data_IF_216103908117
#
_entry.id   IF_216103908117
#
_cell.length_a   1.000
_cell.length_b   1.000
_cell.length_c   1.000
_cell.angle_alpha   90.00
_cell.angle_beta   90.00
_cell.angle_gamma   90.00
#
_symmetry.space_group_name_H-M   'P 1'
#
loop_
_entity.id
_entity.type
_entity.pdbx_description
1 polymer ?
#
# COMPACT_ATOMS: atom_id res chain seq x y z
N UNK A 1 -20.64 -2.00 1.62
CA UNK A 1 -20.52 -2.29 0.51
C UNK A 1 -20.34 -1.25 -0.21
N UNK A 2 -19.22 -1.41 -1.57
CA UNK A 2 -18.46 -0.04 -2.76
C UNK A 2 -19.57 -0.32 -3.26
N UNK A 3 -19.80 0.53 -4.04
CA UNK A 3 -20.42 1.68 -4.60
C UNK A 3 -20.27 2.23 -6.19
N UNK A 4 -19.12 1.47 -6.73
CA UNK A 4 -18.14 2.06 -7.47
C UNK A 4 -18.96 1.40 -8.98
N UNK A 5 -18.85 1.92 -9.95
CA UNK A 5 -18.88 0.96 -11.26
C UNK A 5 -17.63 0.90 -12.05
N UNK A 6 -17.06 -0.31 -11.98
CA UNK A 6 -15.72 -0.52 -12.67
C UNK A 6 -16.31 -1.53 -13.44
N UNK A 7 -15.97 -0.48 -14.82
CA UNK A 7 -16.40 -1.11 -16.09
C UNK A 7 -15.02 -1.56 -16.58
N UNK A 8 -15.57 -3.37 -17.60
CA UNK A 8 -14.75 -3.99 -18.16
C UNK A 8 -13.43 -4.34 -17.38
N UNK A 9 -11.91 -4.57 -17.44
CA UNK A 9 -11.07 -4.20 -16.31
C UNK A 9 -11.06 -3.71 -15.42
N UNK A 10 -10.91 -4.57 -14.70
CA UNK A 10 -10.82 -4.50 -12.97
C UNK A 10 -9.81 -3.77 -12.99
N UNK A 11 -9.94 -2.53 -12.36
CA UNK A 11 -8.86 -1.37 -11.53
C UNK A 11 -9.21 -1.51 -10.31
N UNK A 12 -8.19 -2.14 -9.38
CA UNK A 12 -7.87 -1.78 -7.79
C UNK A 12 -7.47 -0.44 -7.43
N UNK A 13 -8.31 0.03 -6.25
CA UNK A 13 -8.28 1.36 -5.84
C UNK A 13 -7.27 0.89 -4.57
N UNK A 14 -5.92 1.51 -4.62
CA UNK A 14 -4.98 1.50 -3.92
C UNK A 14 -4.86 2.46 -2.99
N UNK A 15 -4.70 1.91 -1.75
CA UNK A 15 -3.58 3.47 -1.17
C UNK A 15 -2.14 2.98 -0.74
N UNK A 16 -1.37 3.83 -0.77
CA UNK A 16 -0.06 3.23 -0.98
C UNK A 16 0.40 3.68 0.35
N UNK A 17 1.53 3.25 0.85
CA UNK A 17 2.11 3.16 2.48
C UNK A 17 3.72 3.25 2.40
N UNK A 18 4.37 4.36 3.24
CA UNK A 18 5.52 4.22 3.12
C UNK A 18 6.15 4.80 4.65
N UNK A 19 6.92 3.20 5.17
CA UNK A 19 7.66 3.40 5.87
C UNK A 19 9.16 4.19 5.81
N UNK A 20 9.78 5.28 6.28
CA UNK A 20 10.88 5.78 5.82
C UNK A 20 12.17 6.01 7.23
N UNK A 21 12.83 4.58 7.29
CA UNK A 21 14.02 5.06 8.03
C UNK A 21 14.64 5.88 8.15
N UNK A 22 15.14 6.41 7.16
CA UNK A 22 16.01 7.46 6.82
C UNK A 22 15.40 8.49 5.75
N UNK A 23 15.68 9.66 5.71
CA UNK A 23 14.39 10.58 4.88
C UNK A 23 14.55 10.07 3.32
N UNK A 24 13.31 10.00 2.99
CA UNK A 24 13.19 10.01 1.65
C UNK A 24 13.68 10.94 0.16
N UNK A 25 14.09 9.86 -0.48
CA UNK A 25 15.13 10.93 -1.67
C UNK A 25 14.41 12.04 -2.36
N UNK A 26 13.04 11.97 -2.24
CA UNK A 26 12.44 13.08 -2.42
C UNK A 26 11.33 13.75 -1.68
N UNK A 27 11.35 14.15 -0.60
CA UNK A 27 10.12 14.73 0.62
C UNK A 27 9.38 15.12 0.12
N UNK A 28 8.88 15.76 -1.40
CA UNK A 28 7.87 16.34 -1.71
C UNK A 28 6.79 14.99 -2.63
N UNK A 29 7.56 13.81 -2.52
CA UNK A 29 6.59 13.15 -3.23
C UNK A 29 7.46 12.08 -3.34
N UNK A 30 7.47 11.35 -1.69
CA UNK A 30 8.49 10.76 -1.36
C UNK A 30 7.63 9.22 -1.71
N UNK A 31 6.68 8.91 -2.51
CA UNK A 31 6.20 7.77 -3.14
C UNK A 31 5.84 7.91 -4.56
N UNK A 32 6.21 9.04 -5.26
CA UNK A 32 6.04 8.63 -6.42
C UNK A 32 6.42 7.63 -7.51
N UNK A 33 7.46 6.66 -6.88
CA UNK A 33 8.12 5.41 -7.57
C UNK A 33 6.89 4.58 -7.45
N UNK A 34 6.66 4.12 -6.32
CA UNK A 34 5.53 3.18 -5.73
C UNK A 34 4.81 3.71 -6.73
N UNK A 35 3.86 4.45 -6.96
CA UNK A 35 2.92 4.87 -7.63
C UNK A 35 2.90 4.81 -9.06
N UNK A 36 3.90 5.17 -9.48
CA UNK A 36 4.20 4.55 -10.59
C UNK A 36 4.27 3.05 -11.31
N UNK A 37 4.88 2.66 -10.17
CA UNK A 37 4.65 0.86 -10.09
C UNK A 37 3.45 0.45 -10.30
N UNK A 38 2.36 0.54 -9.01
CA UNK A 38 1.51 0.63 -8.89
C UNK A 38 0.20 1.10 -10.03
N UNK A 39 0.72 2.31 -10.98
CA UNK A 39 -0.67 2.43 -11.84
C UNK A 39 0.00 1.40 -13.40
N UNK A 40 1.29 1.19 -13.47
CA UNK A 40 1.76 0.10 -14.24
C UNK A 40 1.33 -1.02 -14.14
N UNK A 41 0.79 -1.44 -13.05
CA UNK A 41 0.33 -2.89 -12.30
C UNK A 41 -1.40 -2.71 -12.79
N UNK A 42 -2.05 -1.86 -13.23
CA UNK A 42 -3.23 -1.56 -13.05
C UNK A 42 -4.07 -0.87 -12.16
N UNK A 43 -3.50 -0.60 -11.01
CA UNK A 43 -3.99 0.26 -9.75
C UNK A 43 -4.13 1.03 -9.56
N UNK A 44 -5.38 1.33 -9.45
CA UNK A 44 -5.01 3.20 -9.26
C UNK A 44 -5.39 4.22 -8.16
N UNK A 45 -4.34 4.66 -7.65
CA UNK A 45 -3.47 5.33 -6.02
C UNK A 45 -4.90 6.21 -5.59
N UNK A 46 -5.76 6.27 -4.78
CA UNK A 46 -6.60 6.85 -4.48
C UNK A 46 -6.11 7.68 -2.94
N UNK A 47 -5.18 6.98 -2.46
CA UNK A 47 -4.66 7.90 -1.01
C UNK A 47 -3.35 7.77 -0.77
N UNK A 48 -2.77 8.04 0.19
CA UNK A 48 -1.30 7.51 0.13
C UNK A 48 -1.25 8.17 1.93
N UNK A 49 -0.42 7.38 2.81
CA UNK A 49 0.17 7.82 3.83
C UNK A 49 1.88 7.01 4.25
N UNK A 50 2.37 8.05 4.99
CA UNK A 50 3.49 8.18 5.50
C UNK A 50 3.82 7.51 6.93
N UNK A 51 5.03 7.55 7.02
CA UNK A 51 5.70 7.50 8.33
C UNK A 51 7.15 7.64 8.90
N UNK A 52 7.72 7.86 9.76
CA UNK A 52 8.94 8.06 9.34
C UNK A 52 9.13 7.16 10.97
N UNK A 53 10.01 6.43 10.96
CA UNK A 53 10.66 5.30 12.46
C UNK A 53 11.82 5.11 12.39
N UNK A 54 12.28 5.03 13.28
CA UNK A 54 13.82 4.74 13.58
C UNK A 54 13.81 3.00 13.48
N UNK A 55 12.91 2.22 13.50
CA UNK A 55 12.98 0.41 13.22
C UNK A 55 11.54 0.12 12.96
N UNK A 56 11.29 -0.80 11.94
CA UNK A 56 9.98 -0.90 12.01
C UNK A 56 9.19 -1.84 13.03
N UNK A 57 8.04 -1.54 12.78
CA UNK A 57 7.12 -2.49 14.00
C UNK A 57 7.42 -3.88 13.73
N UNK A 58 7.75 -4.95 14.61
CA UNK A 58 7.69 -6.16 14.66
C UNK A 58 6.56 -6.97 13.80
N UNK A 59 5.27 -6.68 14.21
CA UNK A 59 4.19 -6.35 14.12
C UNK A 59 3.45 -6.43 12.99
N UNK A 60 3.54 -5.27 12.49
CA UNK A 60 2.61 -4.10 11.20
C UNK A 60 3.51 -3.27 10.54
N UNK A 61 5.25 -3.31 11.13
CA UNK A 61 5.89 -2.82 10.13
C UNK A 61 5.46 -1.28 10.35
N UNK A 62 4.52 -0.97 10.05
CA UNK A 62 3.79 0.67 11.24
C UNK A 62 3.70 0.54 12.42
N UNK A 63 3.81 1.91 12.94
CA UNK A 63 3.53 1.99 14.23
C UNK A 63 1.66 1.69 14.29
N UNK A 64 1.32 1.49 15.42
CA UNK A 64 -0.22 0.86 15.88
C UNK A 64 -0.93 2.01 15.57
N UNK A 65 -0.63 3.53 15.98
CA UNK A 65 -1.56 4.08 15.97
C UNK A 65 -1.65 4.71 14.18
N UNK A 66 -0.77 4.36 13.45
CA UNK A 66 -0.59 4.84 11.95
C UNK A 66 -1.19 3.75 11.27
N UNK A 67 -1.47 2.44 12.10
CA UNK A 67 -2.29 1.20 11.46
C UNK A 67 -3.99 1.50 11.69
N UNK A 68 -4.03 2.34 12.81
CA UNK A 68 -5.61 3.10 12.89
C UNK A 68 -5.94 3.94 11.90
N UNK A 69 -4.88 4.84 11.70
CA UNK A 69 -4.98 6.30 10.47
C UNK A 69 -5.23 5.34 9.10
N UNK A 70 -4.61 4.25 9.19
CA UNK A 70 -4.49 3.70 7.78
C UNK A 70 -5.80 3.44 7.49
N UNK A 71 -6.05 2.24 8.28
CA UNK A 71 -8.07 1.66 8.19
C UNK A 71 -8.69 2.96 8.03
N UNK A 72 -8.55 4.22 8.60
CA UNK A 72 -8.67 4.88 8.33
C UNK A 72 -9.40 5.35 6.89
N UNK A 73 -7.78 5.58 6.18
CA UNK A 73 -8.02 6.08 5.04
C UNK A 73 -8.67 4.91 4.28
N UNK A 74 -8.29 3.90 4.47
CA UNK A 74 -8.81 2.83 3.45
C UNK A 74 -10.24 2.81 3.51
N UNK A 75 -11.12 2.74 4.56
CA UNK A 75 -12.43 3.15 4.70
C UNK A 75 -13.02 4.32 3.79
N UNK A 76 -12.21 5.46 4.06
CA UNK A 76 -12.59 6.86 3.34
C UNK A 76 -13.22 6.89 1.82
N UNK A 77 -11.73 6.24 1.57
CA UNK A 77 -11.76 6.26 -0.21
C UNK A 77 -11.66 4.88 -0.41
N UNK A 78 -12.71 3.64 0.19
CA UNK A 78 -13.27 2.62 -0.37
C UNK A 78 -12.01 1.97 -1.19
N UNK A 79 -11.09 1.70 -0.65
CA UNK A 79 -9.85 1.53 -1.29
C UNK A 79 -10.05 -0.55 -1.22
N UNK A 80 -9.52 -1.12 -2.03
CA UNK A 80 -9.86 -2.44 -2.43
C UNK A 80 -7.96 -3.35 -1.57
N UNK A 81 -7.15 -2.51 -1.95
CA UNK A 81 -5.65 -2.69 -1.60
C UNK A 81 -4.75 -1.63 -1.07
N UNK A 82 -3.69 -2.35 0.05
CA UNK A 82 -2.53 -1.52 0.59
C UNK A 82 -1.47 -1.90 -0.22
N UNK A 83 -0.78 -0.77 -0.78
CA UNK A 83 0.65 -1.15 -1.16
C UNK A 83 1.60 -0.48 -0.41
N UNK A 84 2.83 -1.16 0.24
CA UNK A 84 3.67 -0.49 0.79
C UNK A 84 5.12 -0.57 0.37
N UNK A 85 5.57 0.93 0.19
CA UNK A 85 6.81 0.72 -0.49
C UNK A 85 7.92 -0.05 0.01
N UNK A 86 8.19 -1.23 1.13
CA UNK A 86 9.15 -1.26 1.93
C UNK A 86 8.79 -3.23 1.77
N UNK A 87 9.94 -3.74 2.23
CA UNK A 87 9.40 -4.84 1.92
C UNK A 87 8.95 -6.03 3.49
N UNK A 88 7.70 -6.77 3.21
CA UNK A 88 7.40 -6.89 4.54
C UNK A 88 7.46 -8.45 4.47
N UNK A 89 7.27 -9.15 6.02
CA UNK A 89 7.73 -10.24 6.33
C UNK A 89 6.00 -11.11 5.97
N UNK A 90 5.70 -12.39 5.35
CA UNK A 90 4.57 -12.92 6.00
C UNK A 90 3.89 -12.62 7.03
N UNK A 91 4.08 -12.66 8.11
CA UNK A 91 3.49 -12.30 9.12
C UNK A 91 3.35 -11.03 9.32
N UNK A 92 3.70 -9.67 8.86
CA UNK A 92 3.58 -8.49 8.80
C UNK A 92 2.30 -8.44 7.70
N UNK A 93 2.63 -9.26 6.97
CA UNK A 93 1.23 -8.76 5.99
C UNK A 93 -0.29 -9.62 6.30
N UNK A 94 0.05 -10.83 7.11
CA UNK A 94 -0.91 -11.35 7.73
C UNK A 94 -1.67 -10.38 8.29
N UNK A 95 -0.97 -9.57 9.58
CA UNK A 95 -1.54 -9.00 10.81
C UNK A 95 -2.22 -7.98 10.05
N UNK A 96 -1.40 -7.25 8.75
CA UNK A 96 -2.39 -5.75 8.57
C UNK A 96 -3.31 -6.12 7.79
N UNK A 97 -3.13 -7.43 6.64
CA UNK A 97 -4.48 -7.66 6.05
C UNK A 97 -5.35 -7.83 7.26
N UNK A 98 -5.48 -8.49 8.23
CA UNK A 98 -6.62 -8.53 9.46
C UNK A 98 -7.02 -7.42 9.98
N UNK A 99 -6.16 -6.64 10.60
CA UNK A 99 -6.23 -5.23 10.63
C UNK A 99 -7.18 -4.22 9.81
N UNK A 100 -6.72 -4.32 8.35
CA UNK A 100 -7.16 -3.42 7.79
C UNK A 100 -8.39 -4.18 6.88
N UNK A 101 -8.23 -5.29 6.52
CA UNK A 101 -9.61 -5.54 6.02
C UNK A 101 -9.72 -5.63 4.61
N UNK A 102 -8.66 -5.37 3.91
CA UNK A 102 -8.11 -5.75 2.93
C UNK A 102 -6.62 -6.42 2.20
N UNK A 103 -6.68 -6.38 0.91
CA UNK A 103 -5.14 -7.23 0.75
C UNK A 103 -4.21 -5.89 1.03
N UNK A 104 -2.94 -6.79 1.55
CA UNK A 104 -2.14 -5.94 1.24
C UNK A 104 -0.60 -6.79 0.65
N UNK A 105 -0.11 -5.82 -0.20
CA UNK A 105 1.03 -5.76 -1.03
C UNK A 105 2.35 -5.05 -0.83
N UNK A 106 3.46 -6.19 -0.28
CA UNK A 106 4.18 -5.32 -0.61
C UNK A 106 5.11 -4.85 -1.51
N UNK A 107 6.43 -3.72 -2.23
CA UNK A 107 6.65 -3.62 -3.08
C UNK A 107 7.45 -5.10 -4.13
N UNK A 108 8.02 -5.37 -3.22
CA UNK A 108 8.47 -6.58 -3.85
C UNK A 108 7.24 -7.54 -5.03
N UNK A 109 6.06 -7.34 -4.00
CA UNK A 109 4.83 -8.21 -4.88
C UNK A 109 4.21 -7.16 -5.96
N UNK A 110 4.53 -6.18 -5.89
CA UNK A 110 4.25 -5.28 -7.17
C UNK A 110 4.73 -5.52 -7.87
N UNK A 111 6.07 -5.07 -8.18
CA UNK A 111 6.84 -5.79 -8.92
C UNK A 111 7.17 -6.86 -9.83
N UNK A 112 6.83 -8.63 -8.93
CA UNK A 112 6.48 -9.58 -9.38
C UNK A 112 5.02 -9.49 -10.51
N UNK A 113 3.88 -8.85 -10.12
CA UNK A 113 2.60 -9.28 -10.65
C UNK A 113 3.43 -8.26 -12.45
N UNK A 114 3.98 -7.21 -12.37
CA UNK A 114 4.43 -6.81 -13.33
C UNK A 114 5.59 -7.60 -14.19
N UNK A 115 6.37 -8.31 -13.56
CA UNK A 115 7.00 -8.93 -14.35
C UNK A 115 5.69 -10.40 -15.15
N UNK A 116 4.71 -10.68 -14.35
CA UNK A 116 3.80 -11.20 -15.06
C UNK A 116 3.08 -10.55 -15.58
N UNK A 117 2.72 -9.67 -15.83
CA UNK A 117 1.98 -8.69 -16.58
C UNK A 117 2.13 -8.93 -18.31
N UNK A 118 3.56 -9.09 -18.30
CA UNK A 118 4.37 -8.64 -19.46
C UNK A 118 4.84 -10.14 -20.50
N UNK A 119 4.80 -11.35 -19.23
CA UNK A 119 4.73 -12.20 -20.15
C UNK A 119 3.80 -12.93 -21.50
#
# INVERSE_FOLDING_TARGET
>A
MKDRDRKGVQSEWAVLVGVFLDAPTDPAQPLAELAGLASTAGARVVGQLTQRRERPDQTTYLGKGKVAELRGVVEHHDADIVIFDNDLSPAQIRNLEQALEVKVLDRSEVILDLSLIHI
#
